data_IF_102291716083
#
_entry.id   IF_102291716083
#
_cell.length_a   1.000
_cell.length_b   1.000
_cell.length_c   1.000
_cell.angle_alpha   90.00
_cell.angle_beta   90.00
_cell.angle_gamma   90.00
#
_symmetry.space_group_name_H-M   'P 1'
#
loop_
_entity.id
_entity.type
_entity.pdbx_description
1 polymer ?
#
# COMPACT_ATOMS: atom_id res chain seq x y z
N UNK A 1 -30.91 15.12 18.23
CA UNK A 1 -30.66 15.33 17.03
C UNK A 1 -29.91 14.36 16.78
N UNK A 2 -30.57 13.19 15.88
CA UNK A 2 -29.66 12.15 16.00
C UNK A 2 -28.55 12.55 14.42
N UNK A 3 -27.21 12.57 14.34
CA UNK A 3 -26.37 12.61 13.77
C UNK A 3 -26.21 11.53 13.25
N UNK A 4 -26.99 10.92 12.21
CA UNK A 4 -26.72 9.49 11.45
C UNK A 4 -25.15 10.39 10.82
N UNK A 5 -24.06 9.57 10.63
CA UNK A 5 -23.04 9.66 9.83
C UNK A 5 -22.86 8.72 8.80
N UNK A 6 -23.09 9.84 7.53
CA UNK A 6 -22.93 8.69 6.44
C UNK A 6 -21.28 8.36 6.30
N UNK A 7 -21.40 6.82 5.64
CA UNK A 7 -20.63 5.98 5.36
C UNK A 7 -20.34 5.59 3.87
N UNK A 8 -18.88 5.33 3.11
CA UNK A 8 -19.06 5.05 2.10
C UNK A 8 -18.80 3.34 2.05
N UNK A 9 -19.96 2.60 2.00
CA UNK A 9 -19.51 1.38 1.71
C UNK A 9 -18.93 0.49 0.42
N UNK A 10 -18.35 0.12 0.16
CA UNK A 10 -17.49 -0.21 -0.86
C UNK A 10 -18.08 -1.76 -1.65
N UNK A 11 -18.91 -2.36 -2.57
CA UNK A 11 -19.36 -3.45 -3.10
C UNK A 11 -18.51 -3.75 -4.38
N UNK A 12 -18.78 -4.67 -5.05
CA UNK A 12 -18.12 -5.35 -6.17
C UNK A 12 -18.77 -5.81 -7.04
N UNK A 13 -18.72 -5.18 -8.42
CA UNK A 13 -19.94 -5.12 -9.40
C UNK A 13 -19.69 -6.25 -10.20
N UNK A 14 -20.77 -6.73 -10.47
CA UNK A 14 -20.78 -8.30 -10.82
C UNK A 14 -20.11 -9.22 -12.06
N UNK A 15 -19.63 -8.07 -12.70
CA UNK A 15 -18.53 -8.57 -13.53
C UNK A 15 -16.96 -8.73 -13.05
N UNK A 16 -17.06 -8.41 -11.64
CA UNK A 16 -15.87 -8.64 -10.57
C UNK A 16 -14.44 -7.31 -11.53
N UNK A 17 -14.80 -6.28 -12.13
CA UNK A 17 -13.94 -5.78 -12.64
C UNK A 17 -13.45 -4.40 -11.62
N UNK A 18 -14.34 -3.89 -10.89
CA UNK A 18 -14.20 -2.84 -9.75
C UNK A 18 -15.32 -3.01 -8.80
N UNK A 19 -14.96 -1.76 -7.82
CA UNK A 19 -15.52 -1.84 -6.74
C UNK A 19 -16.40 -0.31 -7.14
N UNK A 20 -17.90 -0.40 -6.60
CA UNK A 20 -18.85 0.61 -6.40
C UNK A 20 -19.10 1.66 -4.83
N UNK A 21 -19.17 2.22 -5.03
CA UNK A 21 -19.55 2.85 -3.59
C UNK A 21 -20.83 3.31 -3.22
N UNK A 22 -21.35 2.82 -2.58
CA UNK A 22 -22.85 3.50 -1.67
C UNK A 22 -22.45 3.83 -0.27
N UNK A 23 -23.07 4.99 -0.52
CA UNK A 23 -23.75 5.57 1.12
C UNK A 23 -24.45 5.30 2.03
N UNK A 24 -24.12 4.87 3.20
CA UNK A 24 -25.09 3.90 4.22
C UNK A 24 -24.97 5.19 5.48
N UNK A 25 -26.38 5.87 6.08
CA UNK A 25 -26.05 6.15 7.47
C UNK A 25 -26.05 5.13 8.50
N UNK A 26 -25.11 5.50 9.10
CA UNK A 26 -24.95 4.65 10.58
C UNK A 26 -25.74 5.11 11.23
N UNK A 27 -26.28 3.90 12.77
CA UNK A 27 -26.73 4.49 13.74
C UNK A 27 -26.02 4.41 14.85
N UNK A 28 -24.26 3.72 14.52
CA UNK A 28 -23.51 3.57 15.63
C UNK A 28 -22.68 4.66 16.28
N UNK A 29 -22.23 4.62 17.20
CA UNK A 29 -21.47 5.78 17.93
C UNK A 29 -20.16 5.37 18.74
N UNK A 30 -19.98 4.20 18.88
CA UNK A 30 -18.50 3.92 19.05
C UNK A 30 -18.13 3.19 18.21
N UNK A 31 -16.77 3.05 18.24
CA UNK A 31 -15.57 2.45 16.80
C UNK A 31 -16.34 1.19 16.63
N UNK A 32 -16.21 0.34 17.96
CA UNK A 32 -16.93 -1.09 17.58
C UNK A 32 -17.79 -1.34 17.67
N UNK A 33 -19.08 -0.24 17.66
CA UNK A 33 -20.40 -0.40 17.01
C UNK A 33 -20.56 -0.07 15.45
N UNK A 34 -19.73 0.47 14.99
CA UNK A 34 -19.31 1.10 13.53
C UNK A 34 -18.65 0.03 13.04
N UNK A 35 -17.86 -0.82 13.30
CA UNK A 35 -17.27 -1.82 12.75
C UNK A 35 -18.42 -2.97 12.67
N UNK A 36 -19.18 -3.73 13.58
CA UNK A 36 -20.30 -4.04 13.44
C UNK A 36 -21.16 -3.89 12.15
N UNK A 37 -21.55 -2.83 12.81
CA UNK A 37 -22.61 -2.46 11.76
C UNK A 37 -21.98 -2.12 10.30
N UNK A 38 -20.72 -2.09 10.01
CA UNK A 38 -19.98 -1.79 8.83
C UNK A 38 -19.52 -3.50 8.05
N UNK A 39 -19.77 -4.09 8.93
CA UNK A 39 -19.80 -5.19 8.35
C UNK A 39 -20.70 -6.57 8.23
N UNK A 40 -21.88 -5.91 8.81
CA UNK A 40 -22.54 -6.25 8.32
C UNK A 40 -23.29 -5.77 6.68
N UNK A 41 -23.12 -4.53 6.18
CA UNK A 41 -23.22 -4.13 5.52
C UNK A 41 -22.38 -4.66 4.08
N UNK A 42 -21.50 -5.14 4.49
CA UNK A 42 -19.90 -5.85 3.42
C UNK A 42 -20.81 -7.34 3.34
N UNK A 43 -21.64 -7.86 4.48
CA UNK A 43 -21.37 -9.50 4.83
C UNK A 43 -23.12 -9.49 4.09
N UNK A 44 -23.80 -8.15 3.78
CA UNK A 44 -25.57 -8.32 3.48
C UNK A 44 -25.44 -7.77 1.86
N UNK A 45 -26.38 -9.40 1.06
CA UNK A 45 -26.66 -8.94 -0.23
C UNK A 45 -26.91 -7.45 -0.32
N UNK A 46 -26.52 -6.59 -1.54
CA UNK A 46 -27.37 -5.76 -1.77
C UNK A 46 -28.59 -5.77 -2.50
N UNK A 47 -29.53 -4.92 -2.08
CA UNK A 47 -31.23 -5.10 -3.18
C UNK A 47 -31.05 -4.84 -4.33
N UNK A 48 -29.98 -4.18 -5.06
CA UNK A 48 -29.69 -4.03 -6.38
C UNK A 48 -28.71 -5.37 -6.23
N UNK A 49 -29.14 -6.63 -7.47
CA UNK A 49 -28.33 -7.38 -8.16
C UNK A 49 -27.15 -7.25 -9.01
N UNK A 50 -26.48 -6.27 -9.02
CA UNK A 50 -25.63 -5.35 -9.67
C UNK A 50 -24.34 -5.25 -9.33
N UNK A 51 -24.38 -6.03 -7.65
CA UNK A 51 -23.26 -5.90 -6.91
C UNK A 51 -23.69 -6.83 -5.84
N UNK A 52 -21.49 -7.30 -5.68
CA UNK A 52 -21.95 -8.50 -4.88
C UNK A 52 -20.80 -7.83 -3.38
N UNK A 53 -21.76 -8.69 -2.33
CA UNK A 53 -21.25 -8.24 -0.93
C UNK A 53 -19.89 -8.69 -0.99
N UNK A 54 -18.46 -8.24 -0.47
CA UNK A 54 -17.10 -8.43 -0.28
C UNK A 54 -16.99 -9.71 0.63
N UNK A 55 -17.62 -9.77 1.71
CA UNK A 55 -17.48 -11.03 2.65
C UNK A 55 -18.47 -11.98 2.03
N UNK A 56 -19.65 -12.36 1.26
CA UNK A 56 -19.86 -13.00 0.41
C UNK A 56 -19.46 -13.43 -0.68
N UNK A 57 -18.05 -13.57 -0.91
CA UNK A 57 -17.41 -14.24 -2.06
C UNK A 57 -17.12 -15.46 -2.08
N UNK A 58 -17.52 -16.69 -1.28
CA UNK A 58 -16.83 -18.03 -1.10
C UNK A 58 -15.69 -18.22 0.41
N UNK A 59 -15.97 -17.13 0.87
CA UNK A 59 -14.91 -17.56 1.91
C UNK A 59 -15.91 -16.87 3.28
N UNK A 60 -15.23 -17.31 4.73
CA UNK A 60 -15.79 -17.03 5.94
C UNK A 60 -15.11 -15.53 6.61
N UNK A 61 -15.99 -14.57 7.24
CA UNK A 61 -15.17 -13.63 8.39
C UNK A 61 -14.98 -14.39 9.60
N UNK A 62 -13.62 -15.25 10.18
CA UNK A 62 -13.92 -15.84 11.42
C UNK A 62 -13.74 -14.28 12.83
N UNK A 63 -13.03 -13.28 12.47
CA UNK A 63 -12.99 -12.04 13.81
C UNK A 63 -12.47 -11.50 13.50
N UNK A 64 -12.97 -10.23 13.58
CA UNK A 64 -12.78 -8.72 13.62
C UNK A 64 -12.28 -8.07 14.63
N UNK A 65 -10.90 -7.12 15.18
CA UNK A 65 -10.90 -6.60 16.09
C UNK A 65 -10.05 -5.53 15.97
N UNK A 66 -9.93 -4.61 16.81
CA UNK A 66 -9.40 -3.30 16.91
C UNK A 66 -8.39 -3.64 17.79
N UNK A 67 -6.73 -3.26 17.79
CA UNK A 67 -5.87 -2.43 18.44
C UNK A 67 -5.09 -1.41 18.10
N UNK A 68 -5.31 -0.47 18.49
CA UNK A 68 -4.92 0.81 18.53
C UNK A 68 -5.52 1.32 17.53
N UNK A 69 -4.67 1.83 16.48
CA UNK A 69 -5.29 2.20 14.88
C UNK A 69 -5.18 1.35 13.86
N UNK A 70 -5.44 -0.20 14.13
CA UNK A 70 -5.18 -0.89 13.65
C UNK A 70 -6.66 -2.02 13.99
N UNK A 71 -6.73 -2.42 12.66
CA UNK A 71 -8.13 -3.08 12.38
C UNK A 71 -7.75 -4.71 11.48
N UNK A 72 -7.50 -5.56 12.12
CA UNK A 72 -7.53 -7.11 12.43
C UNK A 72 -8.67 -7.69 11.56
N UNK A 73 -8.90 -8.30 10.47
CA UNK A 73 -10.17 -9.29 9.89
C UNK A 73 -9.24 -10.62 9.67
N UNK A 74 -9.44 -11.54 10.23
CA UNK A 74 -9.61 -13.26 10.34
C UNK A 74 -10.34 -13.38 9.53
N UNK A 75 -9.71 -14.13 8.21
CA UNK A 75 -10.54 -14.90 7.15
C UNK A 75 -10.60 -16.69 7.24
N UNK A 76 -10.98 -17.44 6.62
CA UNK A 76 -10.97 -18.55 6.48
C UNK A 76 -10.14 -19.01 5.09
N UNK A 77 -9.54 -19.96 5.27
CA UNK A 77 -8.32 -21.04 4.21
C UNK A 77 -8.93 -20.57 2.60
N UNK A 78 -10.12 -20.49 2.24
CA UNK A 78 -10.84 -20.51 1.25
C UNK A 78 -11.04 -19.07 0.70
N UNK A 79 -10.41 -18.02 1.23
CA UNK A 79 -10.25 -16.64 0.77
C UNK A 79 -8.65 -16.86 -0.24
N UNK A 80 -7.69 -18.03 0.11
CA UNK A 80 -7.08 -18.23 -0.47
C UNK A 80 -6.86 -18.57 -2.05
N UNK A 81 -8.38 -19.28 -2.35
CA UNK A 81 -8.91 -19.33 -3.32
C UNK A 81 -9.65 -18.68 -4.21
N UNK A 82 -9.75 -17.53 -4.01
CA UNK A 82 -10.22 -16.56 -4.45
C UNK A 82 -9.04 -16.42 -6.21
N UNK A 83 -9.33 -15.77 -7.04
CA UNK A 83 -9.17 -15.61 -8.79
C UNK A 83 -8.33 -13.90 -7.76
N UNK A 84 -6.82 -13.82 -8.31
CA UNK A 84 -5.79 -12.54 -8.25
C UNK A 84 -6.65 -11.06 -8.04
N UNK A 85 -7.49 -11.70 -9.18
CA UNK A 85 -7.86 -9.95 -9.44
C UNK A 85 -9.35 -9.80 -8.83
N UNK A 86 -10.47 -10.68 -8.26
CA UNK A 86 -11.45 -10.68 -7.16
C UNK A 86 -10.66 -10.06 -6.02
N UNK A 87 -9.50 -11.17 -5.36
CA UNK A 87 -9.05 -11.07 -3.74
C UNK A 87 -9.02 -9.14 -3.89
N UNK A 88 -8.00 -8.65 -5.14
CA UNK A 88 -7.73 -7.15 -4.92
C UNK A 88 -9.10 -6.21 -5.08
N UNK A 89 -10.35 -6.72 -5.29
CA UNK A 89 -11.35 -5.84 -5.38
C UNK A 89 -11.94 -6.37 -3.91
N UNK A 90 -11.90 -7.46 -3.71
CA UNK A 90 -12.46 -7.65 -1.93
C UNK A 90 -11.70 -6.87 -1.15
N UNK A 91 -10.41 -6.80 -1.06
CA UNK A 91 -9.12 -6.03 -0.14
C UNK A 91 -9.62 -4.93 -0.51
N UNK A 92 -9.23 -4.01 -1.48
CA UNK A 92 -10.03 -2.53 -1.78
C UNK A 92 -11.33 -2.62 -1.26
N UNK A 93 -12.31 -3.38 -0.86
CA UNK A 93 -13.74 -3.23 -0.60
C UNK A 93 -13.73 -3.09 0.75
N UNK A 94 -12.80 -3.87 1.61
CA UNK A 94 -12.87 -3.79 3.07
C UNK A 94 -11.90 -2.87 3.22
N UNK A 95 -10.89 -2.83 2.98
CA UNK A 95 -9.39 -1.68 3.21
C UNK A 95 -10.51 -0.47 3.43
N UNK A 96 -11.36 -0.26 2.03
CA UNK A 96 -11.55 1.66 2.15
C UNK A 96 -13.15 1.95 2.49
N UNK A 97 -13.97 0.24 2.83
CA UNK A 97 -15.22 0.67 4.03
C UNK A 97 -14.65 0.55 5.30
N UNK A 98 -13.49 0.31 5.76
CA UNK A 98 -13.23 -0.13 7.50
C UNK A 98 -12.58 1.03 7.76
N UNK A 99 -11.75 1.77 6.50
CA UNK A 99 -11.10 2.73 7.21
C UNK A 99 -11.64 4.03 7.65
N UNK A 100 -12.56 3.98 7.66
CA UNK A 100 -13.76 5.30 8.13
C UNK A 100 -14.03 5.26 9.76
N UNK A 101 -14.13 3.83 9.77
CA UNK A 101 -14.35 3.67 11.55
C UNK A 101 -13.29 4.64 12.33
N UNK A 102 -14.10 5.30 12.88
CA UNK A 102 -13.32 5.93 13.97
C UNK A 102 -11.76 5.53 14.58
N UNK A 103 -10.84 6.18 14.70
CA UNK A 103 -9.74 6.33 15.12
C UNK A 103 -8.55 4.46 14.25
N UNK A 104 -9.77 3.98 13.32
CA UNK A 104 -8.79 3.24 12.04
C UNK A 104 -7.72 4.04 11.02
N UNK A 105 -6.62 3.97 10.89
CA UNK A 105 -5.56 4.35 9.99
C UNK A 105 -5.39 3.29 9.19
N UNK A 106 -5.10 1.59 9.32
CA UNK A 106 -4.52 0.56 9.15
C UNK A 106 -5.35 -1.03 9.15
N UNK A 107 -5.61 -1.21 8.12
CA UNK A 107 -6.41 -2.61 7.74
C UNK A 107 -5.56 -3.49 7.78
N UNK A 108 -5.10 -4.92 8.38
CA UNK A 108 -4.75 -6.11 8.41
C UNK A 108 -5.75 -6.90 8.04
N UNK A 109 -5.53 -7.81 6.94
CA UNK A 109 -6.16 -9.20 6.59
C UNK A 109 -5.38 -10.30 6.91
N UNK A 110 -5.89 -11.42 7.64
CA UNK A 110 -4.99 -12.78 7.84
C UNK A 110 -5.69 -13.94 7.22
N UNK A 111 -4.88 -14.64 7.15
CA UNK A 111 -5.61 -16.38 6.60
C UNK A 111 -5.56 -17.24 7.57
N UNK A 112 -6.73 -17.46 8.50
CA UNK A 112 -6.02 -19.01 9.49
C UNK A 112 -5.36 -18.03 10.56
N UNK A 113 -5.50 -17.02 10.97
CA UNK A 113 -4.52 -16.27 11.76
C UNK A 113 -2.80 -16.23 11.43
N UNK A 114 -2.40 -16.38 9.92
CA UNK A 114 -1.16 -16.31 9.32
C UNK A 114 -1.12 -15.58 8.36
N UNK A 115 -0.14 -14.38 7.97
CA UNK A 115 -0.13 -13.79 6.73
C UNK A 115 -0.39 -14.02 5.27
N UNK A 116 -1.38 -12.72 5.26
CA UNK A 116 -1.82 -12.77 3.27
C UNK A 116 -0.53 -12.69 2.43
N UNK A 117 -0.66 -13.21 1.57
CA UNK A 117 0.11 -13.29 0.72
C UNK A 117 -0.61 -13.10 -0.93
N UNK A 118 -0.05 -11.69 -1.40
CA UNK A 118 -0.77 -11.75 -3.14
C UNK A 118 -0.39 -12.85 -4.06
N UNK A 119 -1.00 -12.51 -4.97
CA UNK A 119 -0.54 -13.83 -6.50
C UNK A 119 0.62 -13.69 -6.59
N UNK A 120 1.95 -12.66 -6.46
CA UNK A 120 3.23 -12.82 -6.77
C UNK A 120 4.13 -13.48 -5.09
N UNK A 121 3.63 -13.38 -4.01
CA UNK A 121 3.96 -14.88 -2.92
C UNK A 121 4.43 -13.21 -1.94
N UNK A 122 4.41 -12.12 -1.97
CA UNK A 122 4.67 -11.44 -1.35
C UNK A 122 3.57 -11.20 -0.29
N UNK A 123 3.80 -10.86 0.87
CA UNK A 123 3.23 -10.53 2.13
C UNK A 123 2.31 -9.03 2.12
N UNK A 124 1.70 -9.03 2.00
CA UNK A 124 0.27 -7.92 2.07
C UNK A 124 0.52 -7.07 3.12
N UNK A 125 0.58 -7.48 4.89
CA UNK A 125 0.65 -6.52 5.32
C UNK A 125 -0.39 -5.92 5.48
N UNK A 126 0.06 -4.37 6.75
CA UNK A 126 -0.90 -3.47 6.99
C UNK A 126 -1.13 -2.75 5.56
N UNK A 127 -2.67 -2.24 5.67
CA UNK A 127 -3.45 -1.73 4.46
C UNK A 127 -3.78 -0.16 4.86
N UNK A 128 -3.76 0.88 4.03
CA UNK A 128 -4.66 2.01 4.20
C UNK A 128 -5.29 2.18 2.50
N UNK A 129 -6.60 2.98 2.91
CA UNK A 129 -7.35 3.30 1.82
C UNK A 129 -7.25 4.20 0.54
N UNK A 130 -5.90 4.55 1.01
CA UNK A 130 -4.65 5.03 -0.09
C UNK A 130 -4.35 4.71 -0.89
N UNK A 131 -4.55 3.77 -0.70
CA UNK A 131 -3.29 2.03 -1.39
C UNK A 131 -3.99 1.52 -3.03
N UNK A 132 -5.62 1.75 -2.84
CA UNK A 132 -6.61 2.12 -3.48
C UNK A 132 -7.19 3.00 -4.55
N UNK A 133 -7.08 2.88 -5.92
CA UNK A 133 -7.51 3.70 -6.77
C UNK A 133 -8.71 3.74 -6.86
N UNK A 134 -9.32 5.50 -7.06
CA UNK A 134 -11.11 5.44 -7.13
C UNK A 134 -10.91 4.91 -8.55
N UNK A 135 -11.31 3.90 -9.20
CA UNK A 135 -11.73 3.43 -10.44
C UNK A 135 -13.43 3.43 -10.54
N UNK A 136 -14.14 5.01 -10.48
CA UNK A 136 -15.63 5.09 -10.64
C UNK A 136 -15.76 4.70 -12.12
N UNK A 137 -16.31 3.49 -12.45
CA UNK A 137 -17.27 2.70 -13.25
C UNK A 137 -16.52 2.61 -14.68
N UNK A 138 -15.06 2.65 -14.54
CA UNK A 138 -14.35 1.72 -15.91
C UNK A 138 -13.75 0.82 -15.53
N UNK A 139 -14.07 -0.07 -16.67
CA UNK A 139 -13.70 -1.59 -17.13
C UNK A 139 -11.86 -1.53 -16.66
N UNK A 140 -11.80 -2.44 -15.42
CA UNK A 140 -10.16 -2.59 -14.80
C UNK A 140 -9.31 -3.82 -15.69
N UNK A 141 -8.80 -3.05 -16.47
CA UNK A 141 -7.97 -3.98 -17.24
C UNK A 141 -6.54 -4.12 -16.02
N UNK A 142 -7.18 -5.08 -15.25
CA UNK A 142 -6.31 -5.69 -14.25
C UNK A 142 -4.78 -5.65 -13.87
N UNK A 143 -4.09 -5.67 -15.20
CA UNK A 143 -2.92 -5.45 -15.43
C UNK A 143 -2.50 -4.33 -16.61
N UNK A 144 -1.76 -3.61 -16.26
CA UNK A 144 -0.98 -2.62 -17.44
C UNK A 144 0.15 -2.79 -17.39
N UNK A 145 1.28 -2.27 -18.20
CA UNK A 145 2.67 -2.27 -18.29
C UNK A 145 3.02 -0.98 -18.16
N UNK A 146 3.91 -1.07 -17.14
CA UNK A 146 4.79 0.39 -16.80
C UNK A 146 5.87 0.21 -17.36
N UNK A 147 6.56 1.18 -17.19
CA UNK A 147 8.22 1.37 -17.26
C UNK A 147 8.79 2.37 -16.21
N UNK A 148 9.42 1.73 -15.00
CA UNK A 148 10.10 2.24 -13.87
C UNK A 148 11.08 2.76 -14.21
N UNK A 149 11.43 3.96 -13.69
CA UNK A 149 12.84 4.30 -13.50
C UNK A 149 13.23 4.38 -11.79
N UNK A 150 14.50 3.34 -11.72
CA UNK A 150 14.25 3.35 -10.01
C UNK A 150 15.92 3.87 -10.17
N UNK A 151 16.71 3.99 -8.88
CA UNK A 151 17.60 4.19 -8.38
C UNK A 151 18.01 3.40 -7.49
N UNK A 152 19.06 2.39 -7.65
CA UNK A 152 19.95 1.64 -6.59
C UNK A 152 21.29 2.28 -5.96
N UNK A 153 21.83 1.57 -4.92
CA UNK A 153 23.39 1.88 -5.24
C UNK A 153 24.61 1.63 -6.00
N UNK A 154 25.36 2.33 -6.12
CA UNK A 154 26.39 1.52 -6.93
C UNK A 154 27.60 0.42 -5.84
N UNK A 155 28.53 -0.10 -6.71
CA UNK A 155 29.00 -0.43 -5.69
C UNK A 155 29.47 -0.48 -4.08
N UNK A 156 30.27 1.00 -4.43
CA UNK A 156 30.62 1.42 -3.05
C UNK A 156 29.55 1.96 -1.71
N UNK A 157 28.51 2.33 -2.10
CA UNK A 157 26.82 2.64 -1.52
C UNK A 157 27.24 3.76 -1.24
N UNK A 158 27.97 4.58 -2.16
CA UNK A 158 28.20 6.50 -1.93
C UNK A 158 27.60 7.13 -3.39
N UNK A 159 26.88 6.48 -4.13
CA UNK A 159 25.99 7.62 -5.38
C UNK A 159 25.01 6.38 -5.64
N UNK A 160 24.12 6.79 -6.47
CA UNK A 160 22.85 6.48 -6.94
C UNK A 160 23.33 6.01 -8.57
N UNK A 161 22.66 4.94 -8.61
CA UNK A 161 22.85 4.30 -10.16
C UNK A 161 21.25 4.08 -10.62
N UNK A 162 21.09 4.76 -12.31
CA UNK A 162 19.54 4.65 -12.64
C UNK A 162 19.53 3.49 -13.06
N UNK A 163 18.39 2.58 -12.89
CA UNK A 163 17.80 1.63 -13.45
C UNK A 163 16.85 2.06 -14.44
N UNK A 164 16.51 0.87 -15.34
CA UNK A 164 14.98 1.10 -15.84
C UNK A 164 14.27 -0.83 -16.19
N UNK A 165 13.18 -0.93 -15.40
CA UNK A 165 12.43 -2.05 -14.72
C UNK A 165 10.92 -1.84 -15.80
N UNK A 166 10.58 -2.94 -16.58
CA UNK A 166 9.58 -2.94 -17.35
C UNK A 166 8.69 -4.16 -16.76
N UNK A 167 7.63 -3.78 -16.61
CA UNK A 167 6.96 -4.49 -15.34
C UNK A 167 5.67 -4.78 -15.60
N UNK A 168 4.61 -5.58 -15.86
CA UNK A 168 2.96 -6.06 -15.87
C UNK A 168 2.49 -5.91 -14.15
N UNK A 169 2.25 -4.67 -13.95
CA UNK A 169 1.39 -4.39 -12.40
C UNK A 169 -0.29 -4.41 -12.60
N UNK A 170 -0.60 -4.41 -11.11
CA UNK A 170 -2.59 -4.46 -11.16
C UNK A 170 -2.65 -2.99 -10.96
N UNK A 171 -3.18 -2.41 -12.08
CA UNK A 171 -3.74 -0.97 -11.99
C UNK A 171 -4.59 -0.37 -10.39
N UNK A 172 -5.19 -1.31 -9.13
CA UNK A 172 -5.66 -1.45 -8.41
C UNK A 172 -4.69 -0.34 -7.45
N UNK A 173 -3.40 -0.69 -7.24
CA UNK A 173 -2.47 0.01 -6.67
C UNK A 173 -1.82 1.24 -7.43
N UNK A 174 -1.44 2.28 -6.32
CA UNK A 174 -0.86 3.08 -6.79
C UNK A 174 0.63 3.15 -7.35
N UNK A 175 1.22 3.74 -8.40
CA UNK A 175 2.75 3.57 -8.63
C UNK A 175 3.38 4.08 -8.10
N UNK A 176 2.99 4.93 -7.07
CA UNK A 176 3.95 5.33 -6.23
C UNK A 176 4.19 3.63 -5.15
N UNK A 177 2.95 3.40 -4.57
CA UNK A 177 3.10 2.14 -4.37
C UNK A 177 4.05 1.21 -4.71
N UNK A 178 3.99 0.90 -6.11
CA UNK A 178 4.83 -0.04 -6.76
C UNK A 178 6.06 0.55 -6.96
N UNK A 179 6.51 1.66 -7.16
CA UNK A 179 8.00 2.34 -7.10
C UNK A 179 8.52 1.70 -5.45
N UNK A 180 8.25 2.36 -4.45
CA UNK A 180 8.27 1.59 -3.19
C UNK A 180 8.55 0.31 -3.36
N UNK A 181 7.86 -0.58 -3.67
CA UNK A 181 7.90 -1.84 -3.33
C UNK A 181 8.66 -2.43 -4.45
N UNK A 182 8.78 -1.94 -5.51
CA UNK A 182 10.34 -2.30 -6.21
C UNK A 182 11.60 -1.60 -6.22
N UNK A 183 12.05 -0.82 -4.88
CA UNK A 183 13.19 -0.22 -4.23
C UNK A 183 13.09 -1.23 -3.46
N UNK A 184 12.10 -1.86 -2.39
CA UNK A 184 12.35 -2.68 -1.30
C UNK A 184 12.73 -4.00 -1.85
N UNK A 185 12.00 -4.61 -3.24
CA UNK A 185 12.35 -5.66 -3.71
C UNK A 185 14.51 -5.59 -4.09
N UNK A 186 14.65 -4.44 -4.56
CA UNK A 186 15.92 -4.54 -4.64
C UNK A 186 15.90 -4.74 -6.49
N UNK A 187 17.59 -4.61 -6.55
CA UNK A 187 17.45 -4.72 -8.34
C UNK A 187 17.49 -5.57 -8.37
N UNK A 188 16.92 -6.03 -9.86
CA UNK A 188 16.49 -7.26 -10.73
C UNK A 188 18.01 -8.01 -11.09
N UNK A 189 17.78 -9.28 -12.01
CA UNK A 189 18.58 -10.26 -12.00
C UNK A 189 19.30 -9.65 -13.30
N UNK A 190 19.05 -9.02 -14.11
CA UNK A 190 19.39 -8.42 -15.48
C UNK A 190 20.51 -7.34 -14.71
N UNK A 191 20.78 -6.82 -13.68
CA UNK A 191 21.40 -5.19 -13.26
C UNK A 191 22.20 -5.73 -11.83
N UNK A 192 22.11 -6.98 -11.56
CA UNK A 192 22.37 -7.71 -9.85
C UNK A 192 23.49 -7.48 -10.09
N UNK A 193 24.61 -7.61 -10.96
CA UNK A 193 26.02 -7.34 -10.94
C UNK A 193 26.47 -5.98 -11.26
N UNK A 194 26.14 -4.95 -11.12
CA UNK A 194 26.02 -3.05 -11.85
C UNK A 194 25.36 -2.38 -10.17
N UNK A 195 24.48 -2.97 -10.09
CA UNK A 195 24.08 -2.03 -8.94
C UNK A 195 23.27 -2.91 -7.76
N UNK A 196 23.08 -2.29 -6.82
CA UNK A 196 22.83 -2.65 -4.49
C UNK A 196 22.04 -2.68 -4.24
N UNK A 197 21.04 -3.33 -3.32
CA UNK A 197 20.03 -2.82 -2.69
C UNK A 197 20.41 -1.65 -1.91
N UNK A 198 19.08 -1.32 -1.62
CA UNK A 198 19.23 0.03 -0.77
C UNK A 198 18.92 0.01 0.58
N UNK A 199 17.62 -0.69 0.59
CA UNK A 199 16.85 -1.01 1.77
C UNK A 199 17.00 -2.63 2.68
N UNK A 200 16.58 -2.57 3.59
CA UNK A 200 16.36 -3.57 4.73
C UNK A 200 15.48 -4.50 3.91
N UNK A 201 15.71 -5.63 3.42
CA UNK A 201 14.20 -6.24 3.23
C UNK A 201 13.31 -6.83 3.95
N UNK A 202 13.78 -6.69 5.03
CA UNK A 202 12.52 -6.85 6.62
C UNK A 202 11.53 -5.73 6.60
N UNK A 203 12.09 -4.64 5.89
CA UNK A 203 11.20 -3.50 5.56
C UNK A 203 9.98 -3.62 5.19
N UNK A 204 8.95 -3.30 5.79
CA UNK A 204 7.42 -2.82 5.59
C UNK A 204 6.74 -1.87 4.97
N UNK A 205 6.11 -1.78 4.12
CA UNK A 205 5.30 -0.31 4.05
C UNK A 205 4.56 -0.20 4.14
N UNK A 206 3.61 0.52 5.50
CA UNK A 206 2.81 0.68 6.28
C UNK A 206 1.40 1.09 5.30
N UNK A 207 2.01 2.47 4.30
CA UNK A 207 1.30 3.14 3.71
C UNK A 207 1.81 4.13 3.05
N UNK A 208 1.46 4.19 1.32
CA UNK A 208 1.52 5.51 0.48
C UNK A 208 0.84 5.66 -0.40
N UNK A 209 0.73 7.76 -0.10
CA UNK A 209 -0.60 8.24 -0.50
C UNK A 209 0.27 9.80 -1.07
N UNK A 210 -0.04 10.42 -2.05
CA UNK A 210 -0.11 11.55 -2.40
C UNK A 210 -0.99 12.29 -2.05
N UNK A 211 -0.60 13.91 -1.93
CA UNK A 211 -1.19 14.91 -1.44
C UNK A 211 -0.62 16.01 -2.17
N UNK A 212 -1.34 17.28 -2.69
CA UNK A 212 -0.44 18.33 -3.05
C UNK A 212 0.91 18.22 -3.69
N UNK A 213 1.35 17.06 -4.32
CA UNK A 213 2.54 16.75 -4.88
C UNK A 213 4.00 16.28 -4.04
N UNK A 214 3.19 15.82 -2.78
CA UNK A 214 3.88 15.62 -1.77
C UNK A 214 3.52 13.61 -2.02
N UNK A 215 4.69 13.34 -1.97
CA UNK A 215 4.15 11.66 -1.65
C UNK A 215 4.74 11.31 -0.31
N UNK A 216 3.77 10.76 0.56
CA UNK A 216 3.98 10.12 2.13
C UNK A 216 3.84 8.71 1.90
N UNK A 217 5.64 8.27 2.44
CA UNK A 217 5.98 6.58 2.63
C UNK A 217 5.79 6.70 4.06
N UNK A 218 5.03 5.74 4.61
CA UNK A 218 5.21 5.19 5.77
C UNK A 218 5.59 3.83 5.91
N UNK A 219 7.05 3.43 6.51
CA UNK A 219 7.71 2.65 6.86
C UNK A 219 7.38 1.53 8.46
N UNK A 220 7.37 0.91 8.51
CA UNK A 220 7.88 -0.12 10.20
C UNK A 220 9.15 0.07 10.12
N UNK A 221 9.50 -0.14 11.87
CA UNK A 221 10.66 0.09 12.33
C UNK A 221 12.02 -0.65 11.78
N UNK A 222 11.79 -1.76 10.83
CA UNK A 222 13.00 -1.95 10.22
C UNK A 222 13.73 -1.41 8.87
N UNK A 223 13.10 -0.17 8.47
CA UNK A 223 13.96 0.82 7.94
C UNK A 223 14.70 0.95 8.19
N UNK A 224 14.45 1.49 9.83
CA UNK A 224 15.72 1.74 10.58
C UNK A 224 17.22 0.98 10.57
N UNK A 225 16.93 0.14 10.03
CA UNK A 225 17.92 -0.96 10.81
C UNK A 225 18.31 -1.37 9.11
N UNK A 226 19.53 -0.69 8.90
CA UNK A 226 20.30 -1.04 7.52
C UNK A 226 21.08 -2.49 7.82
N UNK A 227 20.82 -2.75 6.77
CA UNK A 227 21.94 -4.29 6.30
C UNK A 227 23.13 -4.80 5.12
N UNK A 228 22.80 -3.00 4.86
CA UNK A 228 23.84 -3.27 3.49
C UNK A 228 24.80 -1.86 3.74
N UNK A 229 25.88 -2.09 3.06
CA UNK A 229 26.98 -0.88 3.42
C UNK A 229 26.66 0.11 2.46
N UNK A 230 25.89 1.01 2.27
CA UNK A 230 25.05 2.13 1.71
C UNK A 230 24.99 3.52 2.83
N UNK A 231 25.47 4.64 2.23
CA UNK A 231 25.71 5.63 2.59
C UNK A 231 23.75 5.98 3.18
N UNK A 232 23.93 7.10 4.35
CA UNK A 232 22.34 7.15 4.92
C UNK A 232 21.53 7.96 3.38
N UNK A 233 22.47 9.07 3.10
CA UNK A 233 21.37 9.92 1.61
C UNK A 233 21.20 8.34 0.32
N UNK A 234 21.97 7.85 0.04
CA UNK A 234 21.66 7.07 -0.65
C UNK A 234 20.60 6.66 -0.37
N UNK A 235 20.42 5.84 0.52
CA UNK A 235 19.13 5.14 1.04
C UNK A 235 18.12 6.10 0.82
N UNK A 236 18.26 7.13 1.48
CA UNK A 236 16.91 8.26 1.58
C UNK A 236 16.21 8.58 0.13
N UNK A 237 18.00 8.71 -0.68
CA UNK A 237 17.44 9.53 -2.08
C UNK A 237 17.15 8.65 -3.28
N UNK A 238 17.21 6.93 -3.21
CA UNK A 238 16.70 5.84 -3.41
C UNK A 238 15.58 5.62 -3.81
N UNK A 239 15.06 6.41 -2.93
CA UNK A 239 13.41 6.23 -2.99
C UNK A 239 13.05 7.49 -3.06
N UNK A 240 13.32 9.23 -3.05
CA UNK A 240 12.83 10.26 -3.37
C UNK A 240 13.21 10.59 -4.61
N UNK A 241 14.30 9.67 -5.16
CA UNK A 241 14.81 10.06 -6.74
C UNK A 241 13.92 9.07 -7.46
N UNK A 242 13.73 8.16 -6.99
CA UNK A 242 12.71 7.21 -8.08
C UNK A 242 11.00 7.23 -7.82
N UNK A 243 10.60 7.82 -6.79
CA UNK A 243 9.10 8.75 -6.45
C UNK A 243 9.36 9.89 -7.77
N UNK A 244 10.46 10.68 -7.56
CA UNK A 244 9.97 11.75 -8.17
C UNK A 244 10.74 11.42 -9.34
N UNK A 245 10.53 10.64 -10.37
CA UNK A 245 10.22 9.88 -11.69
C UNK A 245 8.87 10.30 -12.14
N UNK A 246 7.74 10.01 -11.13
CA UNK A 246 6.96 10.18 -11.26
C UNK A 246 6.12 11.45 -11.20
N UNK A 247 5.03 12.04 -12.47
CA UNK A 247 4.93 13.14 -12.68
C UNK A 247 3.71 13.49 -11.44
N UNK A 248 2.93 12.54 -10.41
CA UNK A 248 2.26 13.42 -9.93
C UNK A 248 3.36 13.83 -8.20
N UNK A 249 4.28 13.22 -8.10
CA UNK A 249 4.98 13.59 -6.65
C UNK A 249 6.73 14.37 -7.52
N UNK A 250 6.46 15.77 -6.51
CA UNK A 250 7.76 16.63 -6.67
C UNK A 250 8.18 16.64 -5.33
N UNK A 251 7.93 16.02 -3.84
CA UNK A 251 8.81 15.81 -2.65
C UNK A 251 8.04 14.59 -2.12
N UNK A 252 8.65 14.27 -1.17
CA UNK A 252 8.63 13.06 -0.54
C UNK A 252 8.67 13.31 0.92
N UNK A 253 7.87 12.49 2.20
CA UNK A 253 7.77 13.07 3.43
C UNK A 253 8.17 11.22 3.66
N UNK A 254 9.01 10.97 4.44
CA UNK A 254 9.04 9.43 5.08
C UNK A 254 8.77 9.50 6.32
N UNK A 255 7.97 8.51 7.44
CA UNK A 255 7.78 8.47 8.54
C UNK A 255 7.93 6.93 8.64
N UNK A 256 8.19 6.85 9.89
CA UNK A 256 7.82 5.08 10.86
C UNK A 256 7.02 5.38 11.49
N UNK A 257 6.15 4.35 11.50
CA UNK A 257 4.63 3.85 12.25
C UNK A 257 4.23 5.45 12.18
N UNK A 258 4.09 5.91 11.44
CA UNK A 258 3.51 7.54 11.06
C UNK A 258 4.21 8.97 11.92
N UNK A 259 5.32 8.24 12.57
CA UNK A 259 6.23 9.19 12.97
C UNK A 259 6.97 9.97 12.47
N UNK A 260 7.11 11.39 12.12
CA UNK A 260 8.60 11.87 11.58
C UNK A 260 9.59 12.72 12.02
N UNK A 261 9.70 13.03 13.31
CA UNK A 261 10.49 13.25 14.81
C UNK A 261 11.38 11.99 15.34
N UNK A 262 11.80 11.86 14.12
CA UNK A 262 13.10 10.83 13.67
C UNK A 262 14.24 10.78 13.47
N UNK A 263 15.64 10.72 13.68
CA UNK A 263 16.74 10.46 12.97
C UNK A 263 17.30 9.34 12.47
N UNK A 264 17.25 9.37 11.03
CA UNK A 264 17.48 8.35 10.00
C UNK A 264 19.32 7.92 10.46
N UNK A 265 19.71 6.72 10.78
CA UNK A 265 20.81 6.66 11.39
C UNK A 265 21.66 7.85 11.55
N UNK A 266 21.15 8.55 12.65
CA UNK A 266 21.62 9.65 13.18
C UNK A 266 21.81 10.86 12.60
N UNK A 267 22.06 11.06 11.25
CA UNK A 267 22.63 11.88 10.36
C UNK A 267 21.26 12.76 9.67
N UNK A 268 20.45 11.69 9.22
CA UNK A 268 19.10 12.63 8.47
C UNK A 268 17.49 12.54 8.97
N UNK A 269 17.36 13.87 9.14
CA UNK A 269 15.99 13.86 9.74
C UNK A 269 14.96 13.61 9.03
N UNK A 270 14.01 12.99 9.24
CA UNK A 270 12.87 12.27 8.50
C UNK A 270 11.62 13.15 8.55
N UNK A 271 11.78 14.66 9.58
CA UNK A 271 10.53 15.81 9.74
C UNK A 271 10.68 16.70 8.18
N UNK A 272 12.23 16.41 7.93
CA UNK A 272 12.32 17.11 6.56
C UNK A 272 11.59 16.69 4.97
N UNK A 273 10.79 16.84 4.15
CA UNK A 273 10.16 17.19 3.16
C UNK A 273 11.50 17.12 2.21
N UNK A 274 11.42 16.03 1.54
CA UNK A 274 12.73 15.76 0.48
C UNK A 274 12.56 16.08 -0.98
N UNK A 275 13.07 17.04 -1.69
CA UNK A 275 13.11 16.92 -2.87
C UNK A 275 13.93 16.01 -3.40
N UNK A 276 14.23 15.81 -4.87
CA UNK A 276 15.06 15.25 -5.40
C UNK A 276 16.77 16.01 -5.73
N UNK A 277 17.59 15.23 -5.17
CA UNK A 277 19.11 14.94 -4.93
C UNK A 277 19.57 13.98 -6.74
N UNK A 278 19.99 15.22 -7.50
CA UNK A 278 20.40 14.64 -8.76
C UNK A 278 22.14 14.23 -8.43
N UNK A 279 22.56 15.33 -7.64
CA UNK A 279 24.20 15.48 -7.44
C UNK A 279 24.63 14.14 -7.01
N UNK A 280 23.82 13.19 -6.45
CA UNK A 280 24.39 11.28 -6.40
C UNK A 280 23.99 10.39 -7.14
N UNK A 281 23.79 11.17 -8.01
CA UNK A 281 23.46 10.34 -9.57
C UNK A 281 24.54 10.22 -9.96
N UNK A 282 25.35 8.80 -10.49
CA UNK A 282 26.16 8.54 -11.28
C UNK A 282 26.02 7.44 -12.36
N UNK A 283 26.84 7.34 -13.12
CA UNK A 283 26.66 6.53 -14.56
C UNK A 283 27.67 5.66 -14.13
N UNK A 284 27.40 4.14 -14.56
CA UNK A 284 28.53 3.09 -14.21
C UNK A 284 29.08 3.06 -15.58
N UNK A 285 30.38 3.62 -15.71
CA UNK A 285 31.35 3.06 -16.65
C UNK A 285 31.20 1.77 -16.79
N UNK A 286 31.05 1.59 -18.02
CA UNK A 286 31.29 0.01 -18.52
C UNK A 286 32.49 -1.08 -18.68
#
# INVERSE_FOLDING_TARGET
MDRSKVYKVYYINNSETGVEMHEKELTAETADEQLDELLLHLGTMPEKLEYKAPLQMGFNLRSAYIDGEKLYLDVSEEYRSLKATTEILVRAALVRTMSQVEGIKYVAITVEGGQLHDSLGNVVGLMSADQFIDNAGNEINAYDKVRLRLYFANADGTALVATNRTMAYNTNISLERLVVEQILAGPGPDVADVVYPVMNPNTKIVSVSVRDGICYVNFDENFLNQTYNVSSEVAIYAIVNSLGELTSVNRVQISINGETDIMYRESISLSTVFERNLDLITTVEP
#
